data_IF_595730258733
#
_entry.id   IF_595730258733
#
_cell.length_a   1.000
_cell.length_b   1.000
_cell.length_c   1.000
_cell.angle_alpha   90.00
_cell.angle_beta   90.00
_cell.angle_gamma   90.00
#
_symmetry.space_group_name_H-M   'P 1'
#
loop_
_entity.id
_entity.type
_entity.pdbx_description
1 polymer ?
#
# COMPACT_ATOMS: atom_id res chain seq x y z
N UNK A 1 -61.30 -1.44 -54.44
CA UNK A 1 -61.62 -2.55 -53.67
C UNK A 1 -59.93 -3.02 -52.98
N UNK A 2 -59.99 -2.95 -51.55
CA UNK A 2 -58.82 -3.70 -50.60
C UNK A 2 -57.88 -3.19 -50.68
N UNK A 3 -57.36 -2.79 -50.12
CA UNK A 3 -57.25 -2.51 -48.52
C UNK A 3 -55.59 -3.06 -47.89
N UNK A 4 -54.73 -2.33 -47.11
CA UNK A 4 -53.60 -2.31 -45.94
C UNK A 4 -52.57 -3.93 -46.20
N UNK A 5 -51.60 -3.23 -45.98
CA UNK A 5 -50.93 -2.99 -44.90
C UNK A 5 -49.82 -2.40 -44.27
N UNK A 6 -49.85 -1.51 -43.24
CA UNK A 6 -48.74 -0.68 -42.30
C UNK A 6 -47.81 -1.43 -41.67
N UNK A 7 -46.66 -1.49 -41.78
CA UNK A 7 -45.58 -2.11 -40.96
C UNK A 7 -44.35 -1.57 -40.95
N UNK A 8 -44.50 0.28 -40.06
CA UNK A 8 -43.53 0.48 -39.54
C UNK A 8 -42.71 -0.33 -38.96
N UNK A 9 -41.24 -0.30 -38.79
CA UNK A 9 -40.77 -1.43 -37.86
C UNK A 9 -39.29 -0.55 -37.86
N UNK A 10 -39.26 0.64 -36.31
CA UNK A 10 -38.01 1.47 -36.61
C UNK A 10 -37.31 0.73 -36.14
N UNK A 11 -35.62 0.86 -36.76
CA UNK A 11 -34.68 0.18 -36.71
C UNK A 11 -34.07 0.50 -35.26
N UNK A 12 -34.05 -0.09 -34.34
CA UNK A 12 -33.77 0.09 -32.76
C UNK A 12 -32.45 -1.03 -32.96
N UNK A 13 -31.37 0.05 -33.23
CA UNK A 13 -29.68 -0.61 -32.97
C UNK A 13 -29.47 -1.14 -32.06
N UNK A 14 -29.61 -2.35 -31.82
CA UNK A 14 -29.01 -3.20 -30.68
C UNK A 14 -27.62 -2.31 -30.48
N UNK A 15 -27.44 -2.01 -28.94
CA UNK A 15 -26.27 -1.33 -28.80
C UNK A 15 -25.47 -2.51 -27.87
N UNK A 16 -23.88 -2.67 -27.95
CA UNK A 16 -23.03 -3.81 -26.98
C UNK A 16 -21.96 -3.01 -26.65
N UNK A 17 -21.75 -3.42 -25.64
CA UNK A 17 -20.72 -2.86 -24.71
C UNK A 17 -19.08 -3.33 -25.50
N UNK A 18 -18.43 -1.89 -25.54
CA UNK A 18 -17.11 -2.28 -26.97
C UNK A 18 -15.79 -2.66 -25.92
N UNK A 19 -15.96 -3.37 -24.32
CA UNK A 19 -15.12 -4.14 -24.01
C UNK A 19 -15.66 -5.54 -23.84
N UNK A 20 -16.74 -5.95 -23.43
CA UNK A 20 -17.55 -7.33 -23.56
C UNK A 20 -17.81 -7.60 -24.37
N UNK A 21 -18.44 -6.67 -25.31
CA UNK A 21 -19.53 -7.49 -26.71
C UNK A 21 -20.98 -7.76 -26.53
N UNK A 22 -21.20 -7.82 -24.61
CA UNK A 22 -22.62 -7.75 -24.76
C UNK A 22 -23.25 -7.09 -25.22
N UNK A 23 -24.67 -7.03 -25.44
CA UNK A 23 -25.58 -6.38 -25.91
C UNK A 23 -26.44 -5.25 -24.77
N UNK A 24 -27.19 -4.57 -25.14
CA UNK A 24 -27.65 -3.80 -23.91
C UNK A 24 -28.83 -4.58 -23.19
N UNK A 25 -29.52 -5.83 -24.10
CA UNK A 25 -30.39 -6.73 -23.39
C UNK A 25 -29.79 -8.00 -21.96
N UNK A 26 -28.66 -7.99 -22.29
CA UNK A 26 -27.28 -8.44 -21.61
C UNK A 26 -27.23 -8.11 -20.20
N UNK A 27 -27.02 -7.20 -20.10
CA UNK A 27 -26.26 -6.09 -18.83
C UNK A 27 -27.87 -5.59 -18.77
N UNK A 28 -27.54 -4.94 -17.03
CA UNK A 28 -28.72 -4.79 -16.06
C UNK A 28 -28.72 -2.54 -16.66
N UNK A 29 -27.33 -2.10 -16.95
CA UNK A 29 -26.89 -0.97 -17.41
C UNK A 29 -25.99 -1.04 -18.71
N UNK A 30 -26.32 -0.37 -19.69
CA UNK A 30 -25.27 0.54 -20.50
C UNK A 30 -25.18 1.90 -20.62
N UNK A 31 -23.68 2.04 -20.56
CA UNK A 31 -23.72 3.60 -20.66
C UNK A 31 -23.14 4.20 -21.81
N UNK A 32 -23.64 5.37 -22.69
CA UNK A 32 -23.19 5.43 -24.00
C UNK A 32 -22.94 6.70 -23.75
N UNK A 33 -21.43 7.25 -24.29
CA UNK A 33 -20.66 7.95 -25.06
C UNK A 33 -20.71 8.06 -26.23
N UNK A 34 -19.97 9.69 -26.84
CA UNK A 34 -19.95 9.79 -27.93
C UNK A 34 -19.95 8.68 -29.21
N UNK A 35 -18.64 8.22 -28.56
CA UNK A 35 -18.41 6.94 -29.89
C UNK A 35 -18.10 5.23 -29.10
N UNK A 36 -18.67 5.38 -28.38
CA UNK A 36 -17.87 4.06 -27.23
C UNK A 36 -19.18 3.80 -26.26
N UNK A 37 -19.26 2.32 -25.58
CA UNK A 37 -20.19 1.89 -24.65
C UNK A 37 -19.79 1.03 -23.46
N UNK A 38 -20.28 1.47 -22.45
CA UNK A 38 -19.85 0.39 -21.94
C UNK A 38 -20.88 -0.30 -20.73
N UNK A 39 -20.88 -1.32 -19.83
CA UNK A 39 -21.80 -1.51 -19.01
C UNK A 39 -21.44 -1.60 -18.03
N UNK A 40 -22.23 -2.08 -17.05
CA UNK A 40 -21.79 -1.70 -15.47
C UNK A 40 -20.96 -2.62 -15.07
N UNK A 41 -21.27 -4.48 -15.49
CA UNK A 41 -19.88 -5.13 -15.07
C UNK A 41 -18.47 -4.69 -15.57
N UNK A 42 -18.65 -4.02 -16.50
CA UNK A 42 -17.17 -3.28 -17.50
C UNK A 42 -16.42 -2.51 -16.48
N UNK A 43 -17.39 -1.51 -16.02
CA UNK A 43 -16.94 -0.64 -15.05
C UNK A 43 -16.58 -0.92 -13.56
N UNK A 44 -17.58 -2.06 -13.25
CA UNK A 44 -16.92 -2.57 -11.61
C UNK A 44 -15.63 -3.60 -11.77
N UNK A 45 -15.30 -3.94 -13.08
CA UNK A 45 -13.75 -4.50 -13.64
C UNK A 45 -13.04 -4.25 -13.68
N UNK A 46 -13.11 -2.94 -14.36
CA UNK A 46 -11.73 -1.42 -14.27
C UNK A 46 -11.46 -0.79 -13.23
N UNK A 47 -12.62 -0.48 -12.52
CA UNK A 47 -12.38 0.11 -11.10
C UNK A 47 -11.80 -1.07 -10.21
N UNK A 48 -12.00 -2.55 -10.46
CA UNK A 48 -11.07 -3.77 -9.41
C UNK A 48 -9.77 -3.54 -9.70
N UNK A 49 -9.33 -3.44 -11.08
CA UNK A 49 -8.16 -3.29 -11.54
C UNK A 49 -7.51 -1.83 -11.20
N UNK A 50 -8.00 -0.94 -11.31
CA UNK A 50 -7.73 0.42 -10.99
C UNK A 50 -7.02 0.30 -9.29
N UNK A 51 -8.37 -0.01 -8.79
CA UNK A 51 -8.19 -0.35 -7.28
C UNK A 51 -6.78 -1.42 -7.02
N UNK A 52 -6.66 -2.04 -7.45
CA UNK A 52 -5.48 -3.05 -7.26
C UNK A 52 -3.96 -2.32 -8.06
N UNK A 53 -4.20 -1.57 -8.97
CA UNK A 53 -3.16 -1.15 -9.11
C UNK A 53 -2.70 0.27 -8.30
N UNK A 54 -3.57 1.00 -7.77
CA UNK A 54 -3.70 2.11 -7.10
C UNK A 54 -2.51 1.54 -5.55
N UNK A 55 -3.32 0.31 -4.89
CA UNK A 55 -2.74 -0.14 -3.79
C UNK A 55 -1.57 -0.61 -3.97
N UNK A 56 -1.17 -1.32 -5.45
CA UNK A 56 0.22 -1.84 -5.47
C UNK A 56 1.32 -0.29 -5.78
N UNK A 57 0.70 0.31 -6.15
CA UNK A 57 1.75 1.98 -6.71
C UNK A 57 1.34 2.75 -5.03
N UNK A 58 0.08 2.67 -3.89
CA UNK A 58 0.08 3.80 -3.15
C UNK A 58 0.14 3.02 -1.90
N UNK A 59 1.84 2.25 -1.75
CA UNK A 59 1.75 1.76 -0.24
C UNK A 59 2.11 3.18 0.94
N UNK A 60 2.28 4.62 0.20
CA UNK A 60 2.61 5.67 0.76
C UNK A 60 1.29 6.94 0.87
N UNK A 61 -0.18 6.81 0.31
CA UNK A 61 -0.97 7.61 0.50
C UNK A 61 -2.64 7.46 1.08
N UNK A 62 -2.53 6.82 1.81
CA UNK A 62 -3.98 7.04 2.11
C UNK A 62 -4.05 5.82 3.64
N UNK A 63 -3.35 4.44 3.94
CA UNK A 63 -3.41 3.87 5.34
C UNK A 63 -3.16 4.92 6.56
N UNK A 64 -4.12 5.33 7.57
CA UNK A 64 -4.06 5.86 8.57
C UNK A 64 -2.90 5.49 9.15
N UNK A 65 -2.00 6.20 9.43
CA UNK A 65 -0.86 5.29 9.94
C UNK A 65 -1.56 5.49 11.59
N UNK A 66 -1.14 3.75 11.94
CA UNK A 66 -1.61 3.39 13.80
C UNK A 66 -1.02 4.00 14.73
N UNK A 67 -1.78 4.45 15.44
CA UNK A 67 -1.10 5.48 17.11
C UNK A 67 -0.10 4.18 17.38
N UNK A 68 0.76 5.45 18.30
CA UNK A 68 1.96 4.44 19.12
C UNK A 68 1.23 3.36 19.94
N UNK A 69 -0.17 3.99 20.46
CA UNK A 69 -0.63 2.71 20.99
C UNK A 69 -1.02 1.32 20.88
N UNK A 70 -1.36 1.04 19.61
CA UNK A 70 -1.94 0.46 18.74
C UNK A 70 -1.07 -0.59 18.33
N UNK A 71 0.15 0.03 18.05
CA UNK A 71 1.73 -0.58 17.96
C UNK A 71 2.50 -1.05 18.97
N UNK A 72 2.20 -0.40 20.15
CA UNK A 72 2.68 -1.46 21.07
C UNK A 72 1.81 -2.83 21.59
N UNK A 73 0.24 -2.09 21.27
CA UNK A 73 -0.68 -3.56 21.55
C UNK A 73 0.03 -4.82 20.81
N UNK A 74 -0.18 -4.71 19.40
CA UNK A 74 0.23 -5.51 18.56
C UNK A 74 1.76 -5.88 18.92
N UNK A 75 3.12 -5.18 19.06
CA UNK A 75 4.16 -6.01 19.76
C UNK A 75 4.03 -6.60 21.24
N UNK A 76 2.53 -6.24 22.26
CA UNK A 76 2.25 -7.02 23.01
C UNK A 76 1.82 -8.42 23.07
N UNK A 77 1.63 -8.63 21.93
CA UNK A 77 1.13 -9.97 21.14
C UNK A 77 2.36 -11.00 21.05
N UNK A 78 3.17 -10.63 20.72
CA UNK A 78 4.12 -11.33 20.30
C UNK A 78 5.80 -11.45 21.25
N UNK A 79 5.65 -10.22 21.96
CA UNK A 79 6.93 -10.04 23.02
C UNK A 79 6.72 -9.44 24.31
N UNK A 80 6.20 -10.47 25.12
CA UNK A 80 6.28 -10.45 26.39
C UNK A 80 7.56 -9.29 27.27
N UNK A 81 6.49 -8.67 28.30
CA UNK A 81 7.42 -8.14 29.11
C UNK A 81 7.86 -6.34 27.89
N UNK A 82 9.44 -6.05 28.28
CA UNK A 82 10.12 -5.26 27.66
C UNK A 82 9.02 -3.73 27.55
N UNK A 83 8.37 -3.58 28.42
CA UNK A 83 7.44 -2.01 27.75
C UNK A 83 8.03 -0.90 27.33
N UNK A 84 9.34 -0.87 28.24
CA UNK A 84 9.80 0.58 27.56
C UNK A 84 10.38 0.83 26.31
N UNK A 85 10.82 -0.69 25.67
CA UNK A 85 11.52 -0.63 24.55
C UNK A 85 10.08 -0.46 23.05
N UNK A 86 9.27 -1.26 23.98
CA UNK A 86 7.81 -1.41 22.82
C UNK A 86 7.52 0.00 22.93
N UNK A 87 7.17 0.32 23.78
CA UNK A 87 6.72 2.28 23.53
C UNK A 87 7.75 3.15 22.72
N UNK A 88 9.27 3.08 23.23
CA UNK A 88 10.34 3.54 22.24
C UNK A 88 9.96 3.64 20.90
N UNK A 89 10.08 2.13 20.52
CA UNK A 89 9.59 1.80 18.99
C UNK A 89 8.40 2.30 18.40
N UNK A 90 7.12 2.21 19.19
CA UNK A 90 6.02 2.26 18.52
C UNK A 90 6.30 4.15 18.65
N UNK A 91 6.36 5.05 19.27
CA UNK A 91 6.60 6.40 19.13
C UNK A 91 7.86 6.95 18.49
N UNK A 92 8.84 5.80 17.88
CA UNK A 92 10.04 6.66 16.86
C UNK A 92 9.49 6.43 15.14
N UNK A 93 8.55 4.75 15.29
CA UNK A 93 7.85 4.10 13.95
C UNK A 93 6.96 5.33 13.59
N UNK A 94 6.10 5.12 14.60
CA UNK A 94 5.37 6.45 14.45
C UNK A 94 5.39 8.10 13.59
N UNK A 95 6.74 8.19 14.19
CA UNK A 95 7.23 9.61 14.09
C UNK A 95 8.43 9.47 12.63
N UNK A 96 8.89 8.25 12.48
CA UNK A 96 9.08 8.00 11.27
C UNK A 96 8.42 8.41 10.23
N UNK A 97 7.13 8.04 10.00
CA UNK A 97 6.49 7.75 8.88
C UNK A 97 5.49 9.14 8.86
N UNK A 98 5.04 9.99 9.91
CA UNK A 98 4.89 11.62 9.97
C UNK A 98 5.95 12.17 9.58
N UNK A 99 7.20 11.87 9.64
CA UNK A 99 8.18 13.15 8.62
C UNK A 99 8.44 12.44 7.48
N UNK A 100 8.09 11.23 7.09
CA UNK A 100 7.75 10.75 5.07
C UNK A 100 6.71 11.71 4.88
N UNK A 101 5.60 11.88 5.56
CA UNK A 101 4.16 12.23 5.24
C UNK A 101 4.67 13.90 4.88
N UNK A 102 4.95 14.23 5.71
CA UNK A 102 5.49 15.88 5.80
C UNK A 102 6.04 15.97 4.51
N UNK A 103 7.10 15.04 4.26
CA UNK A 103 8.22 15.98 3.33
C UNK A 103 7.57 15.27 1.69
N UNK A 104 6.87 14.56 1.74
CA UNK A 104 5.76 13.95 0.55
C UNK A 104 4.76 15.22 -0.14
N UNK A 105 3.87 15.73 1.47
CA UNK A 105 3.28 16.72 1.17
C UNK A 105 3.70 18.68 1.02
N UNK A 106 4.71 17.89 0.93
CA UNK A 106 5.86 19.61 -0.42
C UNK A 106 5.65 20.71 1.06
N UNK A 107 5.48 20.73 1.84
CA UNK A 107 5.27 21.83 2.94
C UNK A 107 6.99 22.34 3.05
N UNK A 108 6.90 23.16 2.51
CA UNK A 108 8.18 23.93 3.17
C UNK A 108 8.25 24.22 4.67
N UNK A 109 8.27 23.58 5.65
CA UNK A 109 8.26 23.98 6.92
C UNK A 109 9.70 24.11 6.73
N UNK A 110 10.11 25.55 7.31
CA UNK A 110 11.55 25.93 7.85
C UNK A 110 12.02 25.31 8.72
N UNK A 111 11.36 24.33 9.17
CA UNK A 111 11.76 23.06 10.40
C UNK A 111 11.83 21.93 9.87
N UNK A 112 13.45 21.67 9.96
CA UNK A 112 13.95 20.22 9.25
C UNK A 112 13.49 18.92 10.49
N UNK A 113 13.03 17.64 10.29
CA UNK A 113 12.61 17.40 11.29
C UNK A 113 13.96 16.00 11.25
N UNK A 114 14.22 15.93 12.08
CA UNK A 114 15.61 14.74 12.46
C UNK A 114 15.29 13.55 12.56
N UNK A 115 15.88 12.74 12.09
CA UNK A 115 16.21 11.07 12.45
C UNK A 115 16.30 10.90 13.89
N UNK A 116 15.79 9.91 14.30
CA UNK A 116 15.91 9.66 15.38
C UNK A 116 16.23 7.91 15.55
N UNK A 117 17.02 7.43 15.14
CA UNK A 117 17.71 6.24 14.95
C UNK A 117 17.67 5.04 16.56
N UNK A 118 17.53 4.30 16.93
CA UNK A 118 17.20 3.51 18.15
C UNK A 118 18.50 2.75 18.54
N UNK A 119 18.75 2.49 19.57
CA UNK A 119 20.42 1.65 19.84
C UNK A 119 19.24 0.97 21.20
N UNK A 120 19.23 -0.88 20.50
CA UNK A 120 18.52 -1.67 22.06
C UNK A 120 19.35 -2.03 22.55
N UNK A 121 19.51 -2.27 23.87
CA UNK A 121 20.23 -2.74 24.88
C UNK A 121 19.32 -4.05 25.84
N UNK A 122 20.05 -4.82 25.84
CA UNK A 122 19.59 -5.77 26.60
C UNK A 122 20.21 -7.41 26.43
N UNK A 123 20.45 -8.47 27.24
CA UNK A 123 20.94 -9.35 26.99
C UNK A 123 20.42 -10.45 25.97
N UNK A 124 21.33 -11.66 25.73
CA UNK A 124 21.14 -12.71 24.67
C UNK A 124 19.69 -13.07 25.25
N UNK A 125 18.73 -13.33 23.80
CA UNK A 125 17.42 -14.24 23.82
C UNK A 125 16.43 -13.24 24.62
N UNK A 126 16.76 -12.21 24.66
CA UNK A 126 15.31 -10.89 25.43
C UNK A 126 14.52 -10.58 24.15
N UNK A 127 14.46 -11.24 23.13
CA UNK A 127 13.58 -10.70 22.16
C UNK A 127 14.01 -9.25 20.86
N UNK A 128 15.38 -8.78 21.29
CA UNK A 128 15.80 -7.84 20.73
C UNK A 128 14.95 -7.68 18.92
N UNK A 129 15.96 -8.84 18.52
CA UNK A 129 15.71 -9.20 16.93
C UNK A 129 13.95 -9.50 16.56
N UNK A 130 13.34 -10.43 17.17
CA UNK A 130 12.03 -10.30 17.08
C UNK A 130 10.90 -9.32 17.76
N UNK A 131 11.58 -7.91 18.17
CA UNK A 131 10.83 -6.69 18.34
C UNK A 131 10.92 -6.45 16.76
N UNK A 132 11.92 -6.42 16.28
CA UNK A 132 11.92 -6.07 14.75
C UNK A 132 11.61 -6.32 13.71
N UNK A 133 11.56 -7.61 13.69
CA UNK A 133 10.76 -8.20 12.62
C UNK A 133 9.21 -8.18 12.84
N UNK A 134 8.64 -8.34 14.15
CA UNK A 134 7.43 -8.50 14.41
C UNK A 134 6.59 -6.63 14.05
N UNK A 135 7.92 -5.82 13.93
CA UNK A 135 7.38 -4.49 13.59
C UNK A 135 7.95 -4.56 12.24
N UNK A 136 8.32 -4.90 11.71
CA UNK A 136 8.21 -4.74 9.94
C UNK A 136 7.08 -5.68 9.37
N UNK A 137 6.97 -6.78 10.06
CA UNK A 137 5.93 -7.58 9.74
C UNK A 137 4.30 -6.97 9.61
N UNK A 138 3.73 -6.32 10.95
CA UNK A 138 2.91 -5.34 11.25
C UNK A 138 2.83 -4.23 10.24
N UNK A 139 3.61 -3.42 10.01
CA UNK A 139 3.93 -2.60 8.54
C UNK A 139 4.09 -2.51 7.51
N UNK A 140 4.33 -3.98 7.02
CA UNK A 140 4.10 -4.52 5.72
C UNK A 140 5.21 -4.01 5.12
N UNK A 141 6.71 -3.22 5.21
CA UNK A 141 7.87 -2.63 5.12
C UNK A 141 8.61 -3.75 4.27
N UNK A 142 9.31 -3.12 3.49
CA UNK A 142 10.65 -3.70 3.38
C UNK A 142 11.89 -3.61 4.60
N UNK A 143 12.44 -4.67 4.81
CA UNK A 143 13.14 -5.19 5.88
C UNK A 143 14.07 -5.81 5.61
N UNK A 144 15.91 -5.63 6.14
CA UNK A 144 16.71 -6.29 6.09
C UNK A 144 17.41 -6.13 7.70
N UNK A 145 17.99 -7.54 7.62
CA UNK A 145 18.46 -7.60 9.20
C UNK A 145 20.11 -7.85 8.61
N UNK A 146 21.10 -7.15 8.99
CA UNK A 146 22.70 -7.66 9.17
C UNK A 146 22.95 -7.10 10.39
N UNK A 147 24.68 -8.37 10.64
CA UNK A 147 25.29 -8.43 11.24
C UNK A 147 26.43 -7.40 11.25
N UNK A 148 26.85 -6.50 12.02
CA UNK A 148 27.58 -5.44 11.91
C UNK A 148 29.45 -6.50 12.56
N UNK A 149 29.55 -7.45 12.69
CA UNK A 149 30.44 -8.17 13.05
C UNK A 149 31.39 -8.89 11.89
N UNK A 150 30.44 -8.64 10.32
CA UNK A 150 31.02 -9.05 8.98
C UNK A 150 31.27 -7.72 8.33
N UNK A 151 31.09 -6.74 8.99
CA UNK A 151 31.42 -5.38 8.15
C UNK A 151 32.70 -4.35 8.83
N UNK A 152 33.23 -4.66 7.45
CA UNK A 152 34.91 -4.16 7.61
C UNK A 152 35.00 -2.48 7.07
N UNK A 153 36.17 -1.89 7.17
CA UNK A 153 36.49 -0.44 6.49
C UNK A 153 36.52 -0.80 5.00
N UNK A 154 36.02 0.05 3.79
CA UNK A 154 36.29 -0.20 2.34
C UNK A 154 37.86 -0.16 2.26
N UNK A 155 38.13 -1.37 1.85
CA UNK A 155 39.47 -1.95 1.03
C UNK A 155 39.91 -3.02 2.15
N UNK A 156 39.21 -3.47 2.85
CA UNK A 156 39.67 -4.84 3.62
C UNK A 156 39.13 -5.89 3.03
N UNK A 157 38.91 -7.02 3.84
CA UNK A 157 38.43 -8.12 3.54
C UNK A 157 37.28 -8.58 4.34
N UNK A 158 36.17 -8.18 3.48
CA UNK A 158 35.11 -8.29 4.20
C UNK A 158 33.73 -7.84 3.71
N UNK A 159 32.45 -7.27 3.94
CA UNK A 159 30.93 -7.30 3.70
C UNK A 159 31.51 -5.75 3.80
N UNK A 160 30.89 -4.76 2.83
CA UNK A 160 30.97 -3.18 2.39
C UNK A 160 29.20 -2.88 3.50
N UNK A 161 29.35 -1.66 3.82
CA UNK A 161 28.58 -1.53 4.45
C UNK A 161 27.29 -1.14 3.17
N UNK A 162 27.65 -0.83 2.26
CA UNK A 162 26.27 -0.51 0.93
C UNK A 162 25.73 -1.98 0.53
N UNK A 163 26.44 -2.83 0.68
CA UNK A 163 25.61 -4.45 0.54
C UNK A 163 24.55 -4.61 1.54
N UNK A 164 24.27 -4.20 2.43
CA UNK A 164 23.66 -3.92 3.64
C UNK A 164 21.78 -3.30 2.91
N UNK A 165 22.41 -2.33 1.69
CA UNK A 165 21.21 -1.22 1.22
C UNK A 165 20.68 -2.73 -0.12
N UNK A 166 21.82 -3.14 -0.95
CA UNK A 166 21.32 -3.97 -1.53
C UNK A 166 20.59 -5.12 -2.05
N UNK A 167 20.56 -6.12 -0.53
CA UNK A 167 19.68 -7.00 0.31
C UNK A 167 18.52 -6.71 0.59
#
# INVERSE_FOLDING_TARGET
>A
MSDDKHSKADSDKLLYCSFCGKSQHEVRKLIAGPSVFICDECVELCNDIIREEMEDGTASAGRKLPKPKEINEVLDEYVIGQARAKKVLSVAVYNHYKRLEVREAGKKDEVELAKSNILLIGPTGCGKTLLAETLARMLNVPFTIADATTLTEAGYVGEDVENIIQK
#
